data_IF_651441284791
#
_entry.id   IF_651441284791
#
_cell.length_a   1.000
_cell.length_b   1.000
_cell.length_c   1.000
_cell.angle_alpha   90.00
_cell.angle_beta   90.00
_cell.angle_gamma   90.00
#
_symmetry.space_group_name_H-M   'P 1'
#
loop_
_entity.id
_entity.type
_entity.pdbx_description
1 polymer ?
#
# COMPACT_ATOMS: atom_id res chain seq x y z
N UNK A 1 -27.09 31.85 18.35
CA UNK A 1 -26.34 30.58 19.02
C UNK A 1 -25.13 30.27 17.93
N UNK A 2 -23.92 30.78 17.98
CA UNK A 2 -23.00 30.12 17.27
C UNK A 2 -22.88 28.68 17.93
N UNK A 3 -22.39 27.65 17.17
CA UNK A 3 -21.35 26.81 17.65
C UNK A 3 -20.90 26.22 16.10
N UNK A 4 -19.77 26.57 15.57
CA UNK A 4 -18.56 26.32 14.50
C UNK A 4 -18.25 24.88 14.96
N UNK A 5 -18.73 24.01 14.60
CA UNK A 5 -17.94 22.50 15.00
C UNK A 5 -16.53 22.33 14.19
N UNK A 6 -15.35 22.88 14.69
CA UNK A 6 -14.15 23.03 13.62
C UNK A 6 -13.66 21.94 13.22
N UNK A 7 -13.93 21.23 12.00
CA UNK A 7 -13.00 20.39 11.57
C UNK A 7 -11.71 20.34 11.58
N UNK A 8 -11.18 19.59 12.49
CA UNK A 8 -9.73 18.97 12.63
C UNK A 8 -9.37 18.12 11.76
N UNK A 9 -8.64 18.64 10.53
CA UNK A 9 -8.51 17.59 9.92
C UNK A 9 -6.48 18.01 9.90
N UNK A 10 -6.37 16.56 10.64
CA UNK A 10 -4.49 16.68 10.97
C UNK A 10 -4.13 16.35 9.55
N UNK A 11 -4.16 17.23 8.66
CA UNK A 11 -3.16 16.50 7.37
C UNK A 11 -1.47 16.09 8.02
N UNK A 12 -1.28 15.08 8.26
CA UNK A 12 -0.16 14.56 8.30
C UNK A 12 0.94 15.11 6.81
N UNK A 13 1.53 15.58 6.38
CA UNK A 13 2.07 15.90 5.58
C UNK A 13 3.06 14.50 5.39
N UNK A 14 3.35 13.99 4.84
CA UNK A 14 4.19 12.80 4.16
C UNK A 14 5.34 13.68 3.65
N UNK A 15 6.65 13.67 4.33
CA UNK A 15 7.77 14.05 3.73
C UNK A 15 8.45 12.62 2.22
N UNK A 16 7.84 12.93 1.35
CA UNK A 16 8.43 11.98 0.09
C UNK A 16 10.19 12.26 0.15
N UNK A 17 10.64 11.37 1.10
CA UNK A 17 12.55 10.81 0.81
C UNK A 17 12.49 10.34 -0.40
N UNK A 18 12.55 11.33 -1.46
CA UNK A 18 13.59 10.53 -2.98
C UNK A 18 14.76 10.04 -2.73
N UNK A 19 15.45 8.54 -2.10
CA UNK A 19 16.38 8.22 -1.84
C UNK A 19 17.00 7.86 -3.23
N UNK A 20 18.19 8.58 -4.13
CA UNK A 20 18.61 8.06 -5.57
C UNK A 20 19.97 8.16 -4.73
N UNK A 21 20.14 6.73 -4.55
CA UNK A 21 21.57 6.12 -4.33
C UNK A 21 22.17 5.05 -3.57
N UNK A 22 22.16 3.97 -3.82
CA UNK A 22 23.52 2.91 -3.89
C UNK A 22 23.17 2.00 -1.90
N UNK A 23 23.16 0.69 -2.31
CA UNK A 23 23.63 -0.29 -1.53
C UNK A 23 22.70 -0.04 -0.26
N UNK A 24 21.72 -1.45 0.08
CA UNK A 24 21.58 -2.19 0.92
C UNK A 24 20.10 -2.48 0.46
N UNK A 25 19.82 -4.05 -0.43
CA UNK A 25 18.85 -4.47 -0.68
C UNK A 25 17.75 -4.58 1.21
N UNK A 26 17.52 -3.37 1.37
CA UNK A 26 16.24 -3.77 2.57
C UNK A 26 15.13 -4.46 2.11
N UNK A 27 15.29 -5.77 2.31
CA UNK A 27 14.21 -7.10 2.32
C UNK A 27 12.71 -6.45 2.27
N UNK A 28 12.40 -5.15 2.36
CA UNK A 28 11.19 -4.26 2.32
C UNK A 28 11.85 -3.17 2.70
N UNK A 29 9.99 -3.01 1.90
CA UNK A 29 9.80 -0.89 1.98
C UNK A 29 8.64 -0.77 2.97
N UNK A 30 9.29 0.27 4.36
CA UNK A 30 7.99 0.26 4.50
C UNK A 30 6.95 1.62 4.10
N UNK A 31 5.62 1.13 4.01
CA UNK A 31 4.52 1.92 3.88
C UNK A 31 3.39 3.06 5.14
N UNK A 32 3.63 3.79 5.10
CA UNK A 32 2.08 4.22 5.70
C UNK A 32 1.88 5.71 4.88
N UNK A 33 0.29 5.47 4.44
CA UNK A 33 -0.31 6.25 3.88
C UNK A 33 -1.91 6.18 3.99
N UNK A 34 -2.80 6.91 3.42
CA UNK A 34 -3.93 6.93 3.57
C UNK A 34 -5.03 6.73 2.65
N UNK A 35 -5.88 5.51 2.39
CA UNK A 35 -6.80 4.96 1.58
C UNK A 35 -8.02 5.97 0.76
N UNK A 36 -7.99 6.13 -0.14
CA UNK A 36 -8.92 7.20 -1.11
C UNK A 36 -10.51 6.52 -0.16
N UNK A 37 -11.03 7.70 -0.37
CA UNK A 37 -12.93 7.48 -0.34
C UNK A 37 -13.21 6.76 -1.45
N UNK A 38 -14.36 6.33 -1.55
CA UNK A 38 -15.20 5.95 -2.50
C UNK A 38 -14.15 5.05 -3.42
N UNK A 39 -13.57 4.16 -2.50
CA UNK A 39 -12.81 2.86 -3.49
C UNK A 39 -12.12 3.95 -4.52
N UNK A 40 -11.15 4.46 -4.25
CA UNK A 40 -9.72 5.24 -5.17
C UNK A 40 -8.75 4.58 -4.39
N UNK A 41 -8.41 3.94 -5.77
CA UNK A 41 -6.98 3.35 -5.44
C UNK A 41 -5.42 4.11 -4.89
N UNK A 42 -4.37 3.80 -4.37
CA UNK A 42 -3.22 4.54 -3.97
C UNK A 42 -2.13 3.61 -4.67
N UNK A 43 -0.55 4.10 -4.67
CA UNK A 43 0.33 3.38 -4.32
C UNK A 43 0.76 3.78 -3.13
N UNK A 44 1.03 2.80 -2.25
CA UNK A 44 1.91 2.65 -0.64
C UNK A 44 3.13 2.45 -0.73
N UNK A 45 3.44 1.88 -1.64
CA UNK A 45 4.81 1.65 -1.80
C UNK A 45 5.32 1.23 -3.07
N UNK A 46 7.21 1.10 -3.91
CA UNK A 46 7.04 0.91 -4.71
C UNK A 46 8.79 0.65 -4.73
N UNK A 47 9.13 -0.83 -5.21
CA UNK A 47 9.91 -1.74 -5.08
C UNK A 47 10.89 -2.27 -6.41
N UNK A 48 12.06 -2.54 -6.45
CA UNK A 48 12.42 -3.42 -7.91
C UNK A 48 12.08 -4.85 -7.33
N UNK A 49 11.33 -5.85 -8.52
CA UNK A 49 11.29 -7.01 -8.04
C UNK A 49 12.66 -8.03 -8.72
N UNK A 50 12.79 -8.32 -7.81
CA UNK A 50 14.39 -9.15 -8.45
C UNK A 50 14.45 -10.30 -8.84
N UNK A 51 13.01 -11.35 -8.70
CA UNK A 51 13.07 -12.57 -9.00
C UNK A 51 11.90 -13.02 -8.67
N UNK A 52 11.69 -13.96 -9.11
CA UNK A 52 10.04 -14.78 -9.41
C UNK A 52 9.74 -15.29 -8.30
N UNK A 53 10.13 -14.93 -7.33
CA UNK A 53 9.61 -15.45 -5.89
C UNK A 53 8.16 -14.45 -5.58
N UNK A 54 7.87 -14.62 -4.34
CA UNK A 54 6.48 -13.94 -3.82
C UNK A 54 6.99 -12.61 -3.09
N UNK A 55 6.18 -12.03 -3.63
CA UNK A 55 5.61 -10.81 -2.73
C UNK A 55 5.23 -10.62 -1.37
N UNK A 56 5.51 -10.01 -0.22
CA UNK A 56 4.54 -10.71 0.63
C UNK A 56 4.83 -9.21 1.02
N UNK A 57 3.52 -9.08 1.53
CA UNK A 57 2.87 -8.26 2.36
C UNK A 57 2.64 -7.87 3.87
N UNK A 58 2.95 -7.36 4.95
CA UNK A 58 2.29 -7.24 6.45
C UNK A 58 1.92 -6.01 6.99
N UNK A 59 1.23 -6.30 6.69
CA UNK A 59 0.03 -4.89 7.44
C UNK A 59 0.51 -4.70 8.95
N UNK A 60 0.29 -3.55 9.58
CA UNK A 60 0.15 -3.28 11.03
C UNK A 60 -0.67 -2.33 11.55
N UNK A 61 -1.28 -1.54 10.62
CA UNK A 61 -2.41 -0.78 10.69
C UNK A 61 -3.33 -1.12 9.34
N UNK A 62 -4.44 -0.76 9.25
CA UNK A 62 -5.40 -0.95 8.47
C UNK A 62 -6.53 -0.13 9.77
N UNK A 63 -6.88 1.27 9.66
CA UNK A 63 -7.44 1.84 10.26
C UNK A 63 -8.81 1.48 10.81
N UNK A 64 -9.27 1.76 11.86
CA UNK A 64 -10.37 0.85 12.58
C UNK A 64 -11.09 -0.61 12.42
N UNK A 65 -11.88 -0.65 11.83
CA UNK A 65 -12.84 -1.71 11.60
C UNK A 65 -12.84 -2.32 9.72
N UNK A 66 -12.47 -1.32 9.08
CA UNK A 66 -12.34 -1.19 7.72
C UNK A 66 -11.35 -2.55 7.69
N UNK A 67 -11.88 -2.41 5.92
CA UNK A 67 -11.08 -3.31 4.94
C UNK A 67 -10.06 -2.75 3.51
N UNK A 68 -8.90 -3.39 3.03
CA UNK A 68 -8.63 -2.94 1.74
C UNK A 68 -8.33 -3.49 1.02
N UNK A 69 -8.51 -3.80 0.04
CA UNK A 69 -8.14 -4.55 -1.29
C UNK A 69 -6.24 -3.85 -1.35
N UNK A 70 -5.86 -5.19 -1.64
CA UNK A 70 -4.43 -5.02 -2.40
C UNK A 70 -4.27 -5.45 -3.76
N UNK A 71 -3.15 -5.14 -4.35
CA UNK A 71 -2.37 -5.52 -5.71
C UNK A 71 -1.08 -5.17 -5.79
N UNK A 72 -0.40 -5.43 -6.66
CA UNK A 72 0.73 -5.40 -7.42
C UNK A 72 0.56 -4.74 -8.51
N UNK A 73 0.93 -3.70 -9.13
CA UNK A 73 1.45 -3.32 -10.70
C UNK A 73 3.04 -2.84 -11.11
N UNK A 74 2.70 -3.23 -12.16
CA UNK A 74 4.49 -2.65 -13.36
C UNK A 74 3.70 -1.51 -13.81
N UNK A 75 4.42 -0.56 -13.78
CA UNK A 75 3.38 1.08 -14.27
C UNK A 75 1.86 1.11 -13.59
N UNK A 76 0.87 1.11 -14.63
CA UNK A 76 -0.41 0.93 -14.71
C UNK A 76 -1.01 -0.75 -14.70
N UNK A 77 -0.07 -1.91 -15.29
CA UNK A 77 -0.60 -2.93 -15.63
C UNK A 77 -0.42 -3.87 -14.06
N UNK A 78 -1.52 -4.55 -13.65
CA UNK A 78 -1.80 -5.44 -12.04
C UNK A 78 -0.99 -6.37 -12.85
N UNK A 79 -0.45 -6.95 -12.22
CA UNK A 79 0.64 -8.16 -11.92
C UNK A 79 0.42 -9.32 -10.91
N UNK A 80 -0.35 -9.13 -10.16
CA UNK A 80 -0.93 -9.97 -9.22
C UNK A 80 -2.38 -10.06 -9.33
N UNK A 81 -2.68 -10.89 -8.63
CA UNK A 81 -4.38 -11.52 -8.16
C UNK A 81 -4.58 -10.17 -7.03
N UNK A 82 -6.14 -9.65 -7.00
CA UNK A 82 -6.07 -8.73 -5.47
C UNK A 82 -6.41 -9.77 -4.09
N UNK A 83 -5.55 -9.56 -3.07
CA UNK A 83 -5.90 -9.68 -1.77
C UNK A 83 -7.27 -9.13 -1.45
N UNK A 84 -8.37 -9.53 -1.21
CA UNK A 84 -9.62 -9.30 -0.43
C UNK A 84 -9.28 -9.00 0.92
N UNK A 85 -10.05 -8.00 1.39
CA UNK A 85 -10.39 -7.62 2.76
C UNK A 85 -9.33 -7.93 3.88
N UNK A 86 -8.23 -7.12 3.12
CA UNK A 86 -7.03 -7.01 4.11
C UNK A 86 -7.66 -6.30 5.34
N UNK A 87 -6.86 -7.11 6.41
CA UNK A 87 -7.31 -6.05 8.04
C UNK A 87 -5.99 -5.66 8.40
N UNK A 88 -6.45 -5.30 9.92
CA UNK A 88 -4.82 -4.92 10.76
C UNK A 88 -4.72 -6.05 10.94
N UNK A 89 -2.48 -6.01 11.18
CA UNK A 89 -1.97 -6.97 11.30
C UNK A 89 -2.08 -8.23 10.85
N UNK A 90 -2.79 -8.21 9.39
CA UNK A 90 -2.38 -9.43 8.14
C UNK A 90 -1.34 -9.38 7.74
N UNK A 91 -1.85 -10.63 7.09
CA UNK A 91 -0.22 -10.68 6.11
C UNK A 91 -0.50 -11.54 4.81
N UNK A 92 0.10 -11.14 3.74
CA UNK A 92 -0.48 -11.46 2.50
C UNK A 92 0.64 -11.94 1.49
N UNK A 93 0.66 -13.02 0.68
CA UNK A 93 1.38 -13.31 -0.17
C UNK A 93 1.02 -13.61 -2.01
N UNK A 94 1.48 -12.69 -2.54
CA UNK A 94 1.66 -12.38 -4.01
C UNK A 94 1.99 -13.22 -4.85
N UNK A 95 1.70 -13.89 -5.68
CA UNK A 95 2.16 -14.43 -6.68
C UNK A 95 2.34 -13.59 -8.08
N UNK A 96 3.70 -13.21 -8.62
CA UNK A 96 3.57 -11.70 -9.36
C UNK A 96 4.00 -12.47 -10.68
N UNK A 97 3.21 -11.84 -12.00
CA UNK A 97 3.33 -12.35 -13.04
C UNK A 97 4.85 -12.47 -13.54
N UNK A 98 5.69 -12.86 -14.07
CA UNK A 98 6.59 -13.43 -14.99
C UNK A 98 7.51 -11.88 -15.63
N UNK A 99 6.83 -11.44 -16.09
CA UNK A 99 6.41 -9.97 -16.87
C UNK A 99 7.11 -8.55 -16.07
N UNK A 100 6.57 -8.93 -15.09
CA UNK A 100 7.43 -7.73 -13.46
C UNK A 100 8.82 -8.26 -13.40
N UNK A 101 9.32 -9.30 -13.52
CA UNK A 101 10.85 -9.44 -12.85
C UNK A 101 11.76 -9.11 -13.52
N UNK A 102 13.15 -8.06 -13.09
CA UNK A 102 13.39 -7.29 -13.23
C UNK A 102 12.91 -5.72 -13.41
N UNK A 103 11.81 -5.80 -12.87
CA UNK A 103 11.41 -4.23 -13.33
C UNK A 103 10.82 -3.72 -11.77
N UNK A 104 10.56 -2.53 -11.78
CA UNK A 104 9.76 -1.49 -10.63
C UNK A 104 8.44 -1.74 -10.55
N UNK A 105 7.67 -2.26 -9.38
CA UNK A 105 6.85 -2.85 -9.23
C UNK A 105 6.26 -1.66 -8.10
N UNK A 106 4.62 -1.46 -7.96
CA UNK A 106 4.03 -0.75 -6.71
C UNK A 106 3.15 -2.15 -6.30
N UNK A 107 2.98 -1.89 -4.78
CA UNK A 107 1.84 -1.71 -4.02
C UNK A 107 0.88 -0.94 -3.56
N UNK A 108 -0.31 -1.57 -4.44
CA UNK A 108 -1.67 -0.48 -4.66
C UNK A 108 -2.63 -1.33 -3.51
N UNK A 109 -3.28 -0.27 -3.22
CA UNK A 109 -4.25 -0.64 -2.25
C UNK A 109 -5.77 0.21 -2.13
N UNK A 110 -7.16 0.23 -2.36
CA UNK A 110 -8.18 0.65 -2.21
C UNK A 110 -9.21 0.31 -0.93
N UNK A 111 -9.83 1.25 -0.18
CA UNK A 111 -10.75 0.41 0.43
C UNK A 111 -11.34 -0.20 -0.27
N UNK A 112 -11.86 -1.43 0.63
CA UNK A 112 -12.70 -3.20 -0.08
C UNK A 112 -13.95 -2.11 0.18
N UNK A 113 -14.74 -1.09 0.48
CA UNK A 113 -16.08 -0.71 0.23
C UNK A 113 -16.04 0.81 0.11
N UNK A 114 -16.97 1.34 -0.10
CA UNK A 114 -17.53 2.65 -0.92
C UNK A 114 -17.90 3.28 0.53
N UNK A 115 -16.89 4.19 0.76
CA UNK A 115 -16.62 5.05 2.16
C UNK A 115 -16.76 6.09 2.09
N UNK A 116 -17.32 7.37 2.71
CA UNK A 116 -17.33 8.78 2.92
C UNK A 116 -15.76 9.13 3.70
N UNK A 117 -14.84 8.55 3.86
CA UNK A 117 -14.23 8.59 5.00
C UNK A 117 -12.56 7.93 4.22
N UNK A 118 -11.60 8.53 4.81
CA UNK A 118 -10.15 8.27 4.45
C UNK A 118 -9.93 7.02 5.70
N UNK A 119 -8.64 6.13 5.24
CA UNK A 119 -8.40 5.27 5.94
C UNK A 119 -7.20 5.04 6.24
N UNK A 120 -6.57 5.32 7.66
CA UNK A 120 -5.04 5.17 7.37
C UNK A 120 -4.46 3.40 7.87
N UNK A 121 -3.31 3.48 6.41
CA UNK A 121 -3.17 2.16 6.20
C UNK A 121 -1.25 1.87 6.78
N UNK A 122 -0.74 1.24 7.18
CA UNK A 122 1.09 1.04 7.27
C UNK A 122 1.22 -0.39 7.64
N UNK A 123 2.67 -0.47 6.77
CA UNK A 123 3.47 -2.21 7.26
C UNK A 123 4.38 -2.15 6.40
N UNK A 124 4.53 -2.96 6.07
CA UNK A 124 6.09 -3.40 4.80
C UNK A 124 5.62 -4.38 3.95
N UNK A 125 6.50 -3.77 2.75
CA UNK A 125 6.40 -4.85 1.64
C UNK A 125 7.53 -5.25 1.20
N UNK A 126 7.61 -6.51 0.94
CA UNK A 126 9.00 -6.96 0.69
C UNK A 126 8.16 -7.48 -0.69
N UNK A 127 9.15 -7.08 -1.86
CA UNK A 127 9.11 -7.47 -3.11
C UNK A 127 9.72 -9.08 -3.51
N UNK A 128 10.48 -8.74 -2.97
CA UNK A 128 11.47 -10.55 -2.72
C UNK A 128 10.89 -11.39 -1.20
N UNK A 129 10.23 -11.99 -1.16
CA UNK A 129 10.09 -13.00 -0.42
C UNK A 129 9.93 -14.61 -0.44
#
# INVERSE_FOLDING_TARGET
MKEKLKMVTTLLAFISFIVVGGVSAASYVTYAGVLPRFQGDTELASANKATNSKSKVENSVVGADYKANMWIQQGSTKVSPTALNVTDNDTRYFTVDQSAVGKKVSLMAENASFTYVTVDIAGKFYPDN
#
